data_IF_352606224983
#
_entry.id   IF_352606224983
#
_cell.length_a   1.000
_cell.length_b   1.000
_cell.length_c   1.000
_cell.angle_alpha   90.00
_cell.angle_beta   90.00
_cell.angle_gamma   90.00
#
_symmetry.space_group_name_H-M   'P 1'
#
loop_
_entity.id
_entity.type
_entity.pdbx_description
1 polymer ?
#
# COMPACT_ATOMS: atom_id res chain seq x y z
N UNK A 1 -49.81 36.86 -5.30
CA UNK A 1 -49.10 35.85 -4.21
C UNK A 1 -48.70 34.75 -4.72
N UNK A 2 -47.02 34.47 -4.75
CA UNK A 2 -46.14 33.86 -5.42
C UNK A 2 -45.17 33.41 -3.79
N UNK A 3 -45.58 32.14 -3.66
CA UNK A 3 -44.84 31.09 -2.55
C UNK A 3 -43.56 30.80 -3.01
N UNK A 4 -42.94 31.55 -2.32
CA UNK A 4 -41.55 30.66 -2.38
C UNK A 4 -41.13 29.31 -1.93
N UNK A 5 -40.95 28.36 -2.93
CA UNK A 5 -40.45 27.07 -2.29
C UNK A 5 -38.81 27.47 -1.70
N UNK A 6 -38.53 26.88 -0.35
CA UNK A 6 -37.53 26.89 0.12
C UNK A 6 -36.75 25.52 -0.12
N UNK A 7 -35.78 25.24 -1.01
CA UNK A 7 -35.45 24.17 -1.22
C UNK A 7 -34.48 23.75 0.07
N UNK A 8 -35.04 22.84 0.68
CA UNK A 8 -34.54 21.81 1.73
C UNK A 8 -33.05 21.27 1.31
N UNK A 9 -31.88 22.01 1.47
CA UNK A 9 -30.86 21.27 1.70
C UNK A 9 -30.82 20.46 2.59
N UNK A 10 -30.77 18.94 1.82
CA UNK A 10 -30.24 17.60 2.55
C UNK A 10 -29.32 17.79 3.17
N UNK A 11 -29.10 17.76 4.70
CA UNK A 11 -27.68 17.86 4.70
C UNK A 11 -27.14 15.92 5.41
N UNK A 12 -26.19 15.71 4.25
CA UNK A 12 -25.85 14.57 3.99
C UNK A 12 -24.87 14.53 5.38
N UNK A 13 -25.80 13.89 6.47
CA UNK A 13 -24.77 13.84 8.38
C UNK A 13 -23.48 12.71 7.38
N UNK A 14 -22.45 12.74 7.37
CA UNK A 14 -20.90 11.66 6.81
C UNK A 14 -21.08 11.23 8.05
N UNK A 15 -21.37 10.57 8.48
CA UNK A 15 -21.16 9.26 9.79
C UNK A 15 -19.41 9.04 9.88
N UNK A 16 -19.13 9.53 11.27
CA UNK A 16 -17.87 9.80 11.20
C UNK A 16 -17.81 7.97 11.75
N UNK A 17 -17.18 6.91 11.34
CA UNK A 17 -16.81 5.65 11.67
C UNK A 17 -16.61 5.35 12.90
N UNK A 18 -16.84 4.35 13.73
CA UNK A 18 -17.02 4.19 15.18
C UNK A 18 -15.26 3.86 15.18
N UNK A 19 -14.67 3.00 14.39
CA UNK A 19 -13.49 2.51 14.62
C UNK A 19 -12.98 2.62 12.90
N UNK A 20 -11.23 2.48 13.34
CA UNK A 20 -10.57 2.62 11.68
C UNK A 20 -9.34 1.50 12.17
N UNK A 21 -8.95 0.96 10.58
CA UNK A 21 -7.91 -0.13 10.57
C UNK A 21 -6.38 0.91 10.69
N UNK A 22 -5.62 0.81 11.61
CA UNK A 22 -4.30 1.50 11.19
C UNK A 22 -3.74 0.52 10.14
N UNK A 23 -3.01 0.86 9.60
CA UNK A 23 -1.79 0.10 8.57
C UNK A 23 -0.60 0.87 8.71
N UNK A 24 -0.02 0.42 9.66
CA UNK A 24 1.69 0.83 9.71
C UNK A 24 2.45 0.72 8.21
N UNK A 25 3.22 1.78 7.86
CA UNK A 25 3.77 1.98 6.81
C UNK A 25 5.41 2.09 6.90
N UNK A 26 5.85 2.03 7.84
CA UNK A 26 7.25 2.68 8.48
C UNK A 26 8.30 1.68 7.62
N UNK A 27 8.16 0.27 7.66
CA UNK A 27 9.27 -0.82 7.18
C UNK A 27 9.02 -0.36 5.73
N UNK A 28 7.90 0.23 5.07
CA UNK A 28 8.02 -0.11 3.65
C UNK A 28 8.08 2.32 3.07
N UNK A 29 7.74 2.55 3.26
CA UNK A 29 7.32 3.86 3.19
C UNK A 29 8.58 4.95 4.01
N UNK A 30 8.69 4.42 5.29
CA UNK A 30 9.50 5.21 6.09
C UNK A 30 10.83 4.91 5.77
N UNK A 31 11.36 3.96 5.67
CA UNK A 31 12.67 2.90 5.25
C UNK A 31 12.80 3.81 3.86
N UNK A 32 11.83 3.81 3.01
CA UNK A 32 12.43 3.98 1.49
C UNK A 32 12.59 5.45 1.40
N UNK A 33 12.93 6.46 2.37
CA UNK A 33 12.84 7.57 2.63
C UNK A 33 14.15 7.54 2.85
N UNK A 34 15.37 6.43 3.51
CA UNK A 34 16.18 6.49 4.55
C UNK A 34 16.85 6.60 3.72
N UNK A 35 17.98 7.57 3.67
CA UNK A 35 19.56 7.88 3.04
C UNK A 35 20.71 7.26 3.07
N UNK A 36 20.60 6.39 4.18
CA UNK A 36 21.39 5.50 4.03
C UNK A 36 20.58 3.77 4.15
N UNK A 37 21.02 2.80 3.17
CA UNK A 37 20.74 1.51 3.06
C UNK A 37 20.36 0.93 4.36
N UNK A 38 19.33 0.27 4.95
CA UNK A 38 19.21 -0.61 6.08
C UNK A 38 18.63 -2.19 5.57
N UNK A 39 19.91 -2.72 6.52
CA UNK A 39 19.86 -4.66 6.42
C UNK A 39 18.75 -4.80 6.61
N UNK A 40 18.50 -5.92 5.83
CA UNK A 40 17.60 -7.03 5.88
C UNK A 40 17.14 -7.55 7.20
N UNK A 41 18.40 -7.56 8.16
CA UNK A 41 18.11 -7.53 9.85
C UNK A 41 17.35 -6.93 10.49
N UNK A 42 17.48 -5.95 10.49
CA UNK A 42 17.10 -4.44 10.83
C UNK A 42 15.58 -4.26 10.62
N UNK A 43 15.13 -4.26 8.64
CA UNK A 43 13.97 -4.41 8.54
C UNK A 43 12.99 -5.06 8.94
N UNK A 44 13.75 -6.77 9.37
CA UNK A 44 12.80 -7.71 10.09
C UNK A 44 12.66 -7.74 11.45
N UNK A 45 13.81 -7.17 12.04
CA UNK A 45 13.55 -6.49 13.76
C UNK A 45 12.50 -5.57 13.67
N UNK A 46 12.65 -4.58 12.58
CA UNK A 46 11.48 -3.64 12.68
C UNK A 46 10.33 -4.40 12.45
N UNK A 47 9.72 -4.60 11.82
CA UNK A 47 8.59 -5.54 11.66
C UNK A 47 8.31 -6.30 12.80
N UNK A 48 9.11 -7.15 13.54
CA UNK A 48 8.76 -8.16 14.72
C UNK A 48 8.62 -7.27 15.77
N UNK A 49 9.01 -6.09 16.06
CA UNK A 49 8.71 -5.16 17.04
C UNK A 49 7.29 -4.90 16.65
N UNK A 50 6.92 -4.10 15.52
CA UNK A 50 6.01 -3.74 15.18
C UNK A 50 4.16 -4.70 15.63
N UNK A 51 4.73 -6.12 15.27
CA UNK A 51 3.90 -7.09 16.08
C UNK A 51 3.85 -6.95 17.28
N UNK A 52 5.04 -7.50 18.10
CA UNK A 52 5.18 -6.95 19.28
C UNK A 52 4.39 -5.58 19.97
N UNK A 53 4.05 -4.81 19.51
CA UNK A 53 3.48 -3.59 19.52
C UNK A 53 2.43 -3.54 19.69
N UNK A 54 2.27 -4.53 19.06
CA UNK A 54 0.21 -4.85 18.75
C UNK A 54 -0.29 -4.60 17.33
N UNK A 55 0.67 -3.79 16.46
CA UNK A 55 -0.28 -3.68 15.30
C UNK A 55 -0.53 -5.02 13.99
N UNK A 56 -1.54 -4.66 13.64
CA UNK A 56 -2.20 -5.80 13.09
C UNK A 56 -2.01 -6.12 11.64
N UNK A 57 -1.83 -4.58 11.37
CA UNK A 57 -1.56 -4.62 10.01
C UNK A 57 -0.03 -3.68 9.30
N UNK A 58 0.68 -4.37 8.71
CA UNK A 58 2.09 -3.71 8.58
C UNK A 58 2.19 -3.95 7.08
N UNK A 59 2.20 -2.83 6.16
CA UNK A 59 3.30 -2.89 5.00
C UNK A 59 4.53 -3.17 4.71
N UNK A 60 4.87 -4.21 4.35
CA UNK A 60 6.69 -4.66 5.36
C UNK A 60 7.44 -3.73 3.99
N UNK A 61 7.16 -3.83 2.52
CA UNK A 61 8.22 -3.97 1.91
C UNK A 61 7.33 -3.62 0.59
N UNK A 62 8.33 -3.18 -0.88
CA UNK A 62 7.93 -2.81 -1.97
C UNK A 62 8.38 -3.74 -3.10
N UNK A 63 7.87 -4.07 -4.62
CA UNK A 63 8.54 -4.68 -5.26
C UNK A 63 8.54 -3.66 -6.60
N UNK A 64 9.02 -2.71 -6.42
CA UNK A 64 9.36 -1.50 -6.99
C UNK A 64 10.84 -2.22 -7.34
N UNK A 65 11.21 -1.42 -9.14
CA UNK A 65 12.15 -1.34 -9.58
C UNK A 65 13.48 -0.88 -8.62
N UNK A 66 14.58 -2.20 -8.27
CA UNK A 66 15.33 -1.37 -7.22
C UNK A 66 16.49 -0.23 -8.13
N UNK A 67 16.29 -0.08 -9.22
CA UNK A 67 17.05 0.90 -9.85
C UNK A 67 16.25 2.03 -9.72
N UNK A 68 14.99 2.24 -9.25
CA UNK A 68 14.50 3.67 -8.89
C UNK A 68 14.70 3.57 -7.15
N UNK A 69 14.19 2.30 -5.96
CA UNK A 69 14.11 2.49 -4.63
C UNK A 69 15.07 1.36 -4.66
N UNK A 70 16.64 1.57 -4.23
CA UNK A 70 17.39 0.55 -4.29
C UNK A 70 17.11 0.33 -2.75
N UNK A 71 16.38 1.18 -1.53
CA UNK A 71 16.16 0.56 -0.20
C UNK A 71 15.39 -0.53 -0.04
N UNK A 72 14.58 -0.75 -1.13
CA UNK A 72 13.50 -2.09 -1.32
C UNK A 72 14.26 -3.15 -2.16
N UNK A 73 15.40 -3.28 -2.67
CA UNK A 73 16.29 -4.28 -3.08
C UNK A 73 16.08 -5.64 -3.04
N UNK A 74 15.94 -5.79 -1.43
CA UNK A 74 15.84 -6.85 -0.74
C UNK A 74 14.26 -7.14 -0.51
N UNK A 75 13.71 -7.10 -0.96
CA UNK A 75 11.61 -7.13 -0.70
C UNK A 75 11.62 -8.75 -0.50
N UNK A 76 12.25 -9.38 -1.38
CA UNK A 76 11.90 -11.34 -0.95
C UNK A 76 12.64 -11.64 -0.16
N UNK A 77 13.78 -11.14 0.59
CA UNK A 77 14.49 -11.58 1.47
C UNK A 77 13.87 -11.30 2.81
N UNK A 78 13.47 -9.90 2.57
CA UNK A 78 12.56 -9.55 4.23
C UNK A 78 11.70 -10.17 4.03
N UNK A 79 10.36 -10.67 3.01
CA UNK A 79 9.59 -11.46 3.41
C UNK A 79 9.29 -12.84 3.65
N UNK A 80 10.74 -13.47 3.34
CA UNK A 80 11.02 -14.68 3.51
C UNK A 80 11.81 -14.63 5.14
N UNK A 81 12.64 -13.46 5.60
CA UNK A 81 12.57 -13.35 7.15
C UNK A 81 11.82 -13.73 8.27
N UNK A 82 10.83 -12.93 7.70
CA UNK A 82 9.68 -12.20 8.76
C UNK A 82 8.86 -13.73 9.21
N UNK A 83 9.10 -13.68 10.78
CA UNK A 83 8.20 -14.53 11.60
C UNK A 83 6.92 -14.12 11.64
N UNK A 84 5.72 -14.84 10.41
CA UNK A 84 4.63 -14.54 10.55
C UNK A 84 3.45 -14.87 11.71
N UNK A 85 2.78 -14.01 12.65
CA UNK A 85 2.04 -14.34 13.11
C UNK A 85 0.08 -14.28 12.90
N UNK A 86 -0.14 -15.18 13.29
CA UNK A 86 -1.83 -15.27 12.48
C UNK A 86 -2.73 -14.25 12.34
N UNK A 87 -2.83 -13.59 13.26
CA UNK A 87 -3.77 -12.28 13.66
C UNK A 87 -2.70 -10.85 12.87
N UNK A 88 -2.21 -11.16 12.38
CA UNK A 88 -0.98 -9.94 11.79
C UNK A 88 -1.22 -9.88 9.96
N UNK A 89 -1.86 -8.89 9.45
CA UNK A 89 -1.60 -9.03 7.67
C UNK A 89 -0.25 -8.52 7.33
N UNK A 90 0.16 -9.02 6.30
CA UNK A 90 1.53 -8.50 5.62
C UNK A 90 0.91 -7.37 4.48
N UNK A 91 1.40 -6.93 4.05
CA UNK A 91 0.78 -6.17 2.67
C UNK A 91 2.05 -5.61 2.24
N UNK A 92 2.23 -6.06 0.77
CA UNK A 92 3.07 -4.62 -0.59
C UNK A 92 3.14 -4.16 -1.45
N UNK A 93 3.49 -2.98 -1.38
CA UNK A 93 3.47 -2.11 -2.88
C UNK A 93 4.06 -3.11 -3.92
N UNK A 94 2.99 -2.87 -4.60
CA UNK A 94 3.18 -3.76 -6.32
C UNK A 94 2.97 -2.37 -7.38
N UNK A 95 3.62 -1.66 -7.85
CA UNK A 95 3.33 -0.56 -8.24
C UNK A 95 2.68 -1.06 -10.25
N UNK A 96 3.38 -2.25 -10.21
CA UNK A 96 2.50 -2.73 -11.89
C UNK A 96 2.59 -4.23 -11.79
N UNK A 97 2.39 -5.27 -12.66
CA UNK A 97 1.99 -6.82 -13.16
C UNK A 97 3.82 -7.14 -12.60
N UNK A 98 4.76 -6.61 -13.30
CA UNK A 98 5.79 -7.37 -12.87
C UNK A 98 6.79 -7.11 -12.03
N UNK A 99 5.54 -6.58 -10.93
CA UNK A 99 6.09 -6.01 -9.50
C UNK A 99 5.18 -7.35 -8.47
N UNK A 100 4.15 -7.09 -9.03
CA UNK A 100 3.18 -8.58 -8.89
C UNK A 100 3.85 -9.71 -8.62
N UNK A 101 4.24 -9.99 -10.06
CA UNK A 101 4.36 -11.42 -10.37
C UNK A 101 5.56 -11.51 -9.43
N UNK A 102 6.70 -10.53 -8.83
CA UNK A 102 7.72 -11.35 -8.10
C UNK A 102 6.97 -10.74 -6.45
N UNK A 103 6.17 -10.34 -6.14
CA UNK A 103 5.69 -10.61 -4.68
C UNK A 103 5.15 -11.59 -4.76
N UNK A 104 3.87 -12.67 -5.62
CA UNK A 104 2.93 -13.86 -5.62
C UNK A 104 4.23 -14.93 -4.77
N UNK A 105 5.27 -15.31 -4.74
CA UNK A 105 6.07 -16.30 -4.21
C UNK A 105 6.41 -15.55 -3.06
N UNK A 106 6.10 -14.84 -2.34
CA UNK A 106 6.52 -14.19 -1.27
C UNK A 106 5.21 -14.75 -0.04
N UNK A 107 4.18 -14.77 -0.97
CA UNK A 107 2.86 -14.85 -0.39
C UNK A 107 2.08 -13.80 0.43
N UNK A 108 2.43 -12.78 -0.03
CA UNK A 108 1.45 -11.36 0.62
C UNK A 108 0.19 -11.49 1.08
N UNK A 109 -0.16 -11.06 2.02
CA UNK A 109 -1.78 -11.17 2.65
C UNK A 109 -2.48 -10.16 2.12
N UNK A 110 -1.87 -9.01 1.59
CA UNK A 110 -2.50 -8.15 0.55
C UNK A 110 -1.75 -7.37 -0.53
N UNK A 111 -1.88 -7.09 -1.32
CA UNK A 111 -1.08 -6.39 -2.31
C UNK A 111 -1.75 -4.45 -2.35
N UNK A 112 -0.58 -3.35 -2.51
CA UNK A 112 -1.12 -2.11 -2.16
C UNK A 112 -0.41 -1.74 -3.67
N UNK A 113 -1.22 -0.78 -4.01
CA UNK A 113 -1.30 0.17 -5.40
C UNK A 113 -1.35 1.44 -5.06
N UNK A 114 -0.71 2.39 -5.63
CA UNK A 114 -0.58 3.94 -4.83
C UNK A 114 -1.08 4.50 -6.64
N UNK A 115 -1.92 5.57 -6.29
CA UNK A 115 -2.04 6.77 -6.88
C UNK A 115 -2.07 7.85 -6.22
N UNK A 116 -2.21 9.06 -7.04
CA UNK A 116 -1.82 10.77 -6.55
C UNK A 116 -3.49 11.34 -6.72
N UNK A 117 -3.68 12.21 -5.90
CA UNK A 117 -5.11 13.14 -5.79
C UNK A 117 -4.88 14.34 -6.70
N UNK A 118 -3.69 14.72 -7.64
CA UNK A 118 -3.67 15.57 -8.24
C UNK A 118 -3.05 15.13 -9.19
N UNK A 119 -2.78 16.27 -10.43
CA UNK A 119 -2.10 15.46 -12.01
C UNK A 119 -0.71 15.79 -11.47
N UNK A 120 -0.61 17.37 -11.00
CA UNK A 120 0.85 17.35 -11.03
C UNK A 120 1.71 16.83 -9.94
N UNK A 121 1.29 15.54 -9.17
CA UNK A 121 1.91 15.27 -8.42
C UNK A 121 2.21 13.74 -8.99
N UNK A 122 1.03 13.29 -9.76
CA UNK A 122 0.64 11.89 -10.56
C UNK A 122 1.74 12.07 -11.27
N UNK A 123 1.94 12.98 -12.19
CA UNK A 123 3.13 13.41 -13.47
C UNK A 123 4.50 13.48 -12.94
N UNK A 124 4.68 13.87 -11.18
CA UNK A 124 6.17 14.19 -10.93
C UNK A 124 6.75 12.79 -10.72
N UNK A 125 5.42 11.77 -9.63
CA UNK A 125 5.75 10.60 -8.79
C UNK A 125 5.74 9.61 -9.76
N UNK A 126 4.83 9.06 -10.90
CA UNK A 126 4.70 7.86 -11.62
C UNK A 126 4.68 8.22 -13.52
N UNK A 127 4.91 9.53 -13.70
CA UNK A 127 4.93 10.05 -14.77
C UNK A 127 3.56 9.89 -15.75
N UNK A 128 2.61 9.50 -15.20
CA UNK A 128 1.37 9.49 -15.90
C UNK A 128 0.23 10.55 -15.40
N UNK A 129 -0.87 10.59 -15.97
CA UNK A 129 -2.32 11.26 -15.41
C UNK A 129 -2.93 10.56 -14.33
N UNK A 130 -3.92 11.14 -13.72
CA UNK A 130 -4.56 10.30 -12.62
C UNK A 130 -5.35 9.02 -13.51
N UNK A 131 -5.88 9.17 -14.62
CA UNK A 131 -6.85 8.17 -15.58
C UNK A 131 -6.06 6.74 -15.80
N UNK A 132 -4.45 7.42 -16.45
CA UNK A 132 -3.56 6.32 -16.85
C UNK A 132 -2.98 5.39 -15.60
N UNK A 133 -3.20 6.25 -14.97
CA UNK A 133 -2.36 5.43 -13.55
C UNK A 133 -3.81 4.17 -13.27
N UNK A 134 -5.24 4.59 -13.22
CA UNK A 134 -6.21 3.81 -12.94
C UNK A 134 -6.49 2.77 -13.80
N UNK A 135 -5.74 3.20 -15.34
CA UNK A 135 -5.84 2.19 -16.43
C UNK A 135 -4.48 0.92 -16.23
N UNK A 136 -3.06 1.43 -15.58
CA UNK A 136 -2.15 0.74 -15.36
C UNK A 136 -2.52 -0.48 -14.06
N UNK A 137 -3.27 0.06 -13.18
CA UNK A 137 -3.56 -0.69 -12.20
C UNK A 137 -4.75 -1.90 -12.41
N UNK A 138 -5.24 -1.45 -12.64
CA UNK A 138 -6.92 -2.38 -13.23
C UNK A 138 -5.92 -4.11 -13.73
N UNK A 139 -5.51 -4.56 -14.45
CA UNK A 139 -4.43 -5.67 -14.76
C UNK A 139 -3.68 -6.13 -13.21
N UNK A 140 -3.35 -5.48 -12.55
CA UNK A 140 -2.77 -5.75 -10.79
C UNK A 140 -3.44 -6.15 -10.23
N UNK A 141 -5.00 -5.33 -9.84
CA UNK A 141 -5.82 -5.58 -9.49
C UNK A 141 -6.60 -6.74 -9.75
N UNK A 142 -6.98 -7.32 -11.45
CA UNK A 142 -7.27 -8.37 -11.64
C UNK A 142 -6.45 -9.27 -11.58
N UNK A 143 -5.00 -9.93 -11.91
CA UNK A 143 -4.20 -10.89 -11.82
C UNK A 143 -4.09 -11.14 -9.58
N UNK A 144 -4.13 -10.12 -9.29
CA UNK A 144 -4.43 -10.20 -7.84
C UNK A 144 -5.21 -10.93 -7.12
N UNK A 145 -6.89 -10.29 -7.50
CA UNK A 145 -8.06 -11.26 -7.17
C UNK A 145 -7.72 -12.64 -7.69
N UNK A 146 -7.40 -12.88 -8.85
CA UNK A 146 -7.15 -14.35 -9.41
C UNK A 146 -6.32 -14.76 -8.93
N UNK A 147 -5.26 -14.54 -7.58
CA UNK A 147 -4.56 -15.28 -6.91
C UNK A 147 -5.18 -15.01 -5.42
N UNK A 148 -6.34 -14.67 -5.45
CA UNK A 148 -7.02 -14.55 -3.85
C UNK A 148 -6.30 -13.47 -3.18
N UNK A 149 -5.84 -12.44 -3.45
CA UNK A 149 -5.24 -11.85 -2.90
C UNK A 149 -6.03 -10.38 -2.67
N UNK A 150 -6.20 -9.53 -1.36
CA UNK A 150 -6.99 -8.47 -1.29
C UNK A 150 -5.98 -7.44 -2.07
N UNK A 151 -6.74 -6.36 -2.33
CA UNK A 151 -5.86 -5.41 -3.13
C UNK A 151 -6.33 -4.03 -2.15
N UNK A 152 -5.38 -2.83 -1.75
CA UNK A 152 -5.47 -1.77 -1.28
C UNK A 152 -5.05 -0.34 -2.03
#
# INVERSE_FOLDING_TARGET
MEATGAAALSETFVMIPSSVKIVDVGPRDGLQNEKQPVDTAHKVELVHRLQAAGLREIEVTSFVSPKWVPQMADNAAVMAAISRQPDVRYSVLTPNLKGLEAALPTHPDEVVVFGAASEAFSQRNINCSIAESVERFAPVVAMAHENGLKVR
#
